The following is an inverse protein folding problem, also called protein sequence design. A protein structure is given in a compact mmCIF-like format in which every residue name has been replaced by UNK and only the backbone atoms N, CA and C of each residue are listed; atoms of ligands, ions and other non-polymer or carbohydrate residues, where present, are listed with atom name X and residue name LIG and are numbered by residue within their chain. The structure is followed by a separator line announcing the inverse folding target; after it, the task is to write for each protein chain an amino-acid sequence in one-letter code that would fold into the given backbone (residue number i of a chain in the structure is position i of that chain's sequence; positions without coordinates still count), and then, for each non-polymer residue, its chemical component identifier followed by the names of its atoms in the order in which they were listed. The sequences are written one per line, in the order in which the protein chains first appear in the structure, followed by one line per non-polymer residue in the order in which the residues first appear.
data_IF_706131985340
#
_entry.id   IF_706131985340
#
_cell.length_a   1.000
_cell.length_b   1.000
_cell.length_c   1.000
_cell.angle_alpha   90.00
_cell.angle_beta   90.00
_cell.angle_gamma   90.00
#
_symmetry.space_group_name_H-M   'P 1'
#
loop_
_entity.id
_entity.type
_entity.pdbx_description
1 polymer ?
#
# COMPACT_ATOMS: atom_id res chain seq x y z
N UNK A 1 27.75 14.35 -9.46
CA UNK A 1 27.03 14.55 -8.06
C UNK A 1 25.82 14.06 -7.97
N UNK A 2 24.97 13.93 -8.95
CA UNK A 2 23.34 13.51 -8.37
C UNK A 2 23.48 11.66 -8.23
N UNK A 3 24.13 11.27 -8.27
CA UNK A 3 23.74 9.77 -7.95
C UNK A 3 24.07 9.19 -6.89
N UNK A 4 24.72 10.46 -6.14
CA UNK A 4 24.71 9.96 -4.39
C UNK A 4 22.93 10.36 -3.78
N UNK A 5 22.16 11.01 -4.53
CA UNK A 5 21.20 11.44 -3.66
C UNK A 5 19.74 10.35 -3.46
N UNK A 6 18.94 10.07 -2.58
CA UNK A 6 18.18 9.02 -2.21
C UNK A 6 17.50 8.29 -2.60
N UNK A 7 16.58 9.26 -3.62
CA UNK A 7 15.48 8.85 -4.29
C UNK A 7 15.74 8.39 -5.73
N UNK A 8 16.75 8.83 -6.10
CA UNK A 8 17.28 8.70 -7.49
C UNK A 8 17.80 7.27 -6.91
N UNK A 9 18.61 6.99 -5.94
CA UNK A 9 19.29 5.08 -5.65
C UNK A 9 18.19 4.60 -5.59
N UNK A 10 17.06 5.38 -5.02
CA UNK A 10 15.39 4.07 -4.71
C UNK A 10 15.59 3.49 -6.25
N UNK A 11 15.36 4.35 -7.60
CA UNK A 11 14.48 4.34 -8.08
C UNK A 11 15.80 3.26 -9.31
N UNK A 12 17.03 4.06 -9.15
CA UNK A 12 18.13 3.10 -10.11
C UNK A 12 19.01 2.31 -9.91
N UNK A 13 18.78 2.09 -8.52
CA UNK A 13 19.79 1.44 -7.84
C UNK A 13 19.37 0.91 -6.34
N UNK A 14 17.84 0.07 -6.71
CA UNK A 14 17.18 -0.49 -5.31
C UNK A 14 17.54 -1.11 -4.57
N UNK A 15 18.69 -2.27 -5.22
CA UNK A 15 18.99 -3.20 -4.17
C UNK A 15 20.58 -2.58 -3.27
N UNK A 16 20.98 -1.16 -3.69
CA UNK A 16 21.68 -0.74 -2.48
C UNK A 16 20.78 0.27 -1.66
N UNK A 17 19.58 0.78 -2.12
CA UNK A 17 19.26 2.10 -1.13
C UNK A 17 18.01 1.02 -0.29
N UNK A 18 17.59 -0.04 -0.68
CA UNK A 18 17.08 -0.91 0.16
C UNK A 18 18.11 -1.63 1.38
N UNK A 19 19.53 -2.41 1.07
CA UNK A 19 20.30 -2.38 1.77
C UNK A 19 20.64 -1.41 2.98
N UNK A 20 21.05 -0.12 2.78
CA UNK A 20 21.11 0.73 3.31
C UNK A 20 19.78 0.99 4.20
N UNK A 21 18.53 0.92 4.28
CA UNK A 21 17.64 1.13 4.78
C UNK A 21 17.29 -0.07 5.57
N UNK A 22 17.88 -1.35 5.30
CA UNK A 22 17.92 -2.58 6.22
C UNK A 22 19.24 -2.30 7.38
N UNK A 23 20.17 -2.04 6.70
CA UNK A 23 21.25 -1.49 7.84
C UNK A 23 20.65 -0.28 8.71
N UNK A 24 19.50 0.37 8.56
CA UNK A 24 19.43 1.32 9.82
C UNK A 24 20.37 2.56 9.21
N UNK A 25 20.96 2.51 8.13
CA UNK A 25 21.65 4.15 7.99
C UNK A 25 21.13 4.97 7.41
N UNK A 26 19.97 4.95 6.79
CA UNK A 26 19.08 5.80 6.15
C UNK A 26 17.79 6.49 6.89
N UNK A 27 18.04 7.77 7.79
CA UNK A 27 17.24 8.28 8.37
C UNK A 27 15.73 8.35 7.63
N UNK A 28 14.48 8.86 8.44
CA UNK A 28 13.40 9.40 8.30
C UNK A 28 13.19 10.67 7.07
N UNK A 29 13.77 11.45 6.85
CA UNK A 29 13.14 12.38 6.21
C UNK A 29 13.14 12.13 4.86
N UNK A 30 13.72 11.51 3.90
CA UNK A 30 13.52 11.56 2.39
C UNK A 30 12.78 10.26 2.47
N UNK A 31 12.33 9.18 3.09
CA UNK A 31 11.07 7.72 3.00
C UNK A 31 9.97 8.91 3.42
N UNK A 32 9.86 9.79 4.44
CA UNK A 32 8.68 10.41 4.52
C UNK A 32 8.51 11.73 3.74
N UNK A 33 9.41 12.25 3.03
CA UNK A 33 9.30 13.63 2.24
C UNK A 33 9.01 12.57 0.73
N UNK A 34 8.98 11.35 -0.17
CA UNK A 34 9.19 11.03 -0.73
C UNK A 34 7.44 10.71 -1.06
N UNK A 35 6.95 10.00 0.39
CA UNK A 35 5.60 9.40 0.49
C UNK A 35 4.67 10.60 0.61
N UNK A 36 4.97 11.79 1.45
CA UNK A 36 3.93 12.45 1.64
C UNK A 36 3.68 13.80 -0.14
N UNK A 37 5.17 13.56 -0.64
CA UNK A 37 5.01 13.99 -2.33
C UNK A 37 3.83 13.41 -2.94
N UNK A 38 4.15 12.32 -2.83
CA UNK A 38 3.39 11.01 -3.63
C UNK A 38 1.91 11.26 -3.59
N UNK A 39 1.56 11.29 -2.39
CA UNK A 39 0.05 11.24 -1.96
C UNK A 39 -0.41 12.73 -2.13
N UNK A 40 0.66 13.99 -2.19
CA UNK A 40 0.40 15.43 -3.08
C UNK A 40 0.25 15.34 -4.33
N UNK A 41 1.10 14.75 -4.86
CA UNK A 41 0.69 14.29 -6.30
C UNK A 41 -0.66 13.86 -6.78
N UNK A 42 -0.83 12.39 -6.18
CA UNK A 42 -1.97 11.70 -6.02
C UNK A 42 -3.43 12.21 -6.01
N UNK A 43 -3.49 13.38 -5.25
CA UNK A 43 -4.59 14.13 -4.53
C UNK A 43 -4.82 15.37 -5.66
N UNK A 44 -3.18 15.88 -6.30
CA UNK A 44 -2.97 17.11 -6.92
C UNK A 44 -3.83 15.88 -8.50
N UNK A 45 -3.59 15.26 -8.79
CA UNK A 45 -3.98 14.56 -10.38
C UNK A 45 -5.62 13.85 -10.19
N UNK A 46 -6.26 13.31 -9.23
CA UNK A 46 -7.27 13.70 -8.60
C UNK A 46 -7.85 14.74 -8.68
N UNK A 47 -7.48 15.59 -8.31
CA UNK A 47 -8.08 17.03 -8.09
C UNK A 47 -8.55 17.88 -9.24
N UNK A 48 -7.46 17.89 -10.59
CA UNK A 48 -7.57 18.42 -11.79
C UNK A 48 -7.63 17.56 -13.02
N UNK A 49 -7.65 15.80 -12.34
CA UNK A 49 -8.44 15.10 -13.60
C UNK A 49 -9.82 15.65 -14.11
N UNK A 50 -9.68 15.26 -15.53
CA UNK A 50 -11.26 15.77 -16.29
C UNK A 50 -12.23 14.44 -15.49
N UNK A 51 -13.56 15.36 -15.27
CA UNK A 51 -14.46 13.99 -14.39
C UNK A 51 -14.86 12.94 -15.15
N UNK A 52 -14.80 12.96 -16.29
CA UNK A 52 -15.12 12.06 -17.51
C UNK A 52 -13.84 10.98 -17.83
N UNK A 53 -12.80 11.54 -17.68
CA UNK A 53 -11.30 10.64 -17.41
C UNK A 53 -11.10 9.81 -16.44
N UNK A 54 -11.63 10.35 -15.43
CA UNK A 54 -11.87 9.48 -13.85
C UNK A 54 -12.94 9.01 -14.23
N UNK A 55 -14.06 9.17 -14.32
CA UNK A 55 -15.03 7.80 -14.49
C UNK A 55 -14.52 6.64 -15.34
N UNK A 56 -14.08 7.11 -16.66
CA UNK A 56 -14.05 5.83 -17.27
C UNK A 56 -12.62 5.01 -16.80
N UNK A 57 -11.44 5.86 -15.97
CA UNK A 57 -10.27 5.33 -15.20
C UNK A 57 -10.80 3.88 -14.23
N UNK A 58 -12.22 4.69 -13.67
CA UNK A 58 -12.57 3.53 -12.26
C UNK A 58 -13.68 2.90 -12.86
N UNK A 59 -14.03 2.54 -13.94
CA UNK A 59 -14.86 1.72 -14.95
C UNK A 59 -16.46 1.76 -14.12
N UNK A 60 -16.75 3.37 -14.41
CA UNK A 60 -17.49 4.37 -13.74
C UNK A 60 -18.02 4.83 -12.23
N UNK A 61 -17.04 4.13 -11.64
CA UNK A 61 -16.94 4.90 -10.03
C UNK A 61 -17.16 6.45 -10.03
N UNK A 62 -18.34 6.41 -9.80
CA UNK A 62 -18.58 8.47 -9.36
C UNK A 62 -17.47 8.89 -8.03
N UNK A 63 -16.17 9.22 -8.68
CA UNK A 63 -15.41 9.62 -7.11
C UNK A 63 -16.04 11.10 -6.56
N UNK A 64 -16.24 10.96 -5.80
CA UNK A 64 -16.93 12.50 -5.22
C UNK A 64 -15.63 13.17 -5.16
N UNK A 65 -15.90 14.56 -5.45
CA UNK A 65 -15.00 15.78 -5.33
C UNK A 65 -15.62 16.61 -4.65
N UNK A 66 -15.95 16.97 -3.80
CA UNK A 66 -17.01 17.69 -3.01
C UNK A 66 -16.21 18.33 -2.21
N UNK A 67 -14.86 18.27 -1.72
CA UNK A 67 -13.86 18.75 -0.70
C UNK A 67 -12.70 19.44 -1.07
N UNK A 68 -11.68 20.19 -0.74
CA UNK A 68 -11.00 20.64 -0.92
C UNK A 68 -9.74 19.98 -1.11
N UNK A 69 -8.62 20.15 -1.74
CA UNK A 69 -7.23 19.65 -1.59
C UNK A 69 -6.80 19.42 -0.39
N UNK A 70 -6.46 20.05 0.59
CA UNK A 70 -5.71 19.99 1.68
C UNK A 70 -6.68 18.74 2.91
N UNK A 71 -8.24 18.77 2.22
CA UNK A 71 -8.95 17.68 3.20
C UNK A 71 -8.45 16.35 3.10
N UNK A 72 -8.45 15.91 1.39
CA UNK A 72 -8.15 14.75 0.92
C UNK A 72 -6.55 14.46 0.86
N UNK A 73 -5.77 15.61 0.61
CA UNK A 73 -4.43 15.35 1.45
C UNK A 73 -3.71 14.56 2.74
N UNK A 74 -4.56 15.75 4.12
CA UNK A 74 -4.66 15.03 5.06
C UNK A 74 -5.16 13.53 5.47
N UNK A 75 -6.40 13.47 5.10
CA UNK A 75 -6.49 11.89 5.05
C UNK A 75 -5.50 10.93 4.09
N UNK A 76 -5.53 11.42 3.10
CA UNK A 76 -4.88 10.19 2.19
C UNK A 76 -3.12 10.16 2.97
N UNK A 77 -2.22 11.13 4.10
CA UNK A 77 -1.42 11.41 4.64
C UNK A 77 -1.76 10.67 5.48
N UNK A 78 -2.59 10.33 6.36
CA UNK A 78 -3.07 9.68 7.75
C UNK A 78 -3.03 8.34 7.94
N UNK A 79 -4.19 8.21 7.06
CA UNK A 79 -4.90 7.46 6.42
C UNK A 79 -3.94 6.40 5.84
N UNK A 80 -3.30 6.92 4.70
CA UNK A 80 -2.80 6.29 3.66
C UNK A 80 -0.89 5.68 5.05
N UNK A 81 -0.69 6.58 5.83
CA UNK A 81 0.50 5.84 6.49
C UNK A 81 -0.24 4.67 7.62
N UNK A 82 -1.31 5.33 7.95
CA UNK A 82 -1.96 4.30 8.76
C UNK A 82 -1.77 2.61 8.39
N UNK A 83 -2.48 2.81 7.17
CA UNK A 83 -2.70 1.70 6.10
C UNK A 83 -1.63 0.60 5.48
N UNK A 84 -0.23 1.67 5.27
CA UNK A 84 1.13 1.37 5.38
C UNK A 84 1.66 0.61 6.12
N UNK A 85 1.40 1.23 7.43
CA UNK A 85 1.99 0.33 8.53
C UNK A 85 1.39 -0.70 9.03
N UNK A 86 -0.06 -0.93 8.91
CA UNK A 86 -0.77 -2.00 8.50
C UNK A 86 -0.64 -3.31 7.60
N UNK A 87 -0.27 -2.82 6.64
CA UNK A 87 0.30 -3.78 5.34
C UNK A 87 1.56 -3.75 5.64
N UNK A 88 2.72 -3.21 6.63
CA UNK A 88 4.28 -3.36 7.49
C UNK A 88 4.32 -4.40 8.28
N UNK A 89 2.88 -4.45 8.88
CA UNK A 89 3.02 -5.08 9.85
C UNK A 89 2.60 -6.69 9.40
N UNK A 90 1.95 -6.76 8.64
CA UNK A 90 1.42 -8.30 7.61
C UNK A 90 2.36 -8.78 7.28
N UNK A 91 3.27 -8.05 6.46
CA UNK A 91 5.00 -8.06 6.07
C UNK A 91 5.31 -9.10 6.82
N UNK A 92 5.59 -8.32 8.44
CA UNK A 92 6.74 -8.69 9.56
C UNK A 92 5.82 -9.72 10.00
N UNK A 93 4.76 -10.67 9.98
CA UNK A 93 3.79 -11.54 10.19
C UNK A 93 3.96 -12.46 9.54
N UNK A 94 3.83 -12.34 8.18
CA UNK A 94 3.83 -13.26 7.14
C UNK A 94 5.11 -13.37 6.77
N UNK A 95 6.40 -12.70 6.91
CA UNK A 95 8.29 -12.88 6.42
C UNK A 95 8.45 -13.90 8.00
N UNK A 96 7.87 -13.68 8.93
CA UNK A 96 8.04 -15.11 10.11
C UNK A 96 7.48 -16.05 10.21
N UNK A 97 6.24 -16.30 8.90
CA UNK A 97 5.39 -17.37 9.17
C UNK A 97 5.63 -17.81 7.54
N UNK A 98 6.32 -17.63 6.48
CA UNK A 98 6.91 -17.76 5.76
C UNK A 98 8.81 -18.27 5.76
N UNK A 99 9.33 -17.97 6.91
CA UNK A 99 10.64 -18.60 6.87
C UNK A 99 10.95 -20.32 6.97
N UNK A 100 10.25 -20.50 7.64
CA UNK A 100 10.25 -22.11 8.21
C UNK A 100 9.38 -22.91 6.91
N UNK A 101 9.89 -24.36 7.15
CA UNK A 101 9.02 -25.75 6.19
C UNK A 101 9.06 -24.88 4.77
N UNK A 102 7.77 -26.03 3.80
CA UNK A 102 7.73 -25.87 3.02
C UNK A 102 6.99 -24.89 2.49
N UNK A 103 7.56 -24.04 1.03
CA UNK A 103 6.96 -22.85 0.60
C UNK A 103 5.21 -22.64 0.44
N UNK A 104 5.00 -24.02 -0.40
CA UNK A 104 3.84 -24.30 -1.62
C UNK A 104 2.97 -23.63 -0.07
N UNK A 105 3.12 -25.19 0.85
CA UNK A 105 2.24 -25.33 1.73
C UNK A 105 1.54 -24.37 2.69
N UNK A 106 2.85 -23.19 3.38
CA UNK A 106 2.92 -22.06 3.47
C UNK A 106 1.82 -20.82 2.71
N UNK A 107 2.14 -20.64 1.56
CA UNK A 107 1.62 -19.99 0.80
C UNK A 107 -0.05 -19.72 1.19
N UNK A 108 -0.23 -21.52 0.35
CA UNK A 108 -1.60 -21.95 0.84
C UNK A 108 -2.13 -21.60 1.98
N UNK A 109 -1.91 -21.20 3.10
CA UNK A 109 -2.04 -21.32 4.22
C UNK A 109 -2.15 -20.38 4.81
N UNK A 110 -1.28 -19.07 3.91
CA UNK A 110 -1.07 -17.45 4.24
C UNK A 110 -2.28 -17.05 3.50
N UNK A 111 -2.65 -18.01 2.49
CA UNK A 111 -3.09 -17.27 0.84
C UNK A 111 -4.80 -17.93 1.87
N UNK A 112 -5.59 -18.70 2.50
CA UNK A 112 -6.18 -18.83 3.01
C UNK A 112 -6.98 -18.28 4.16
N UNK A 113 -5.45 -17.70 4.97
CA UNK A 113 -5.76 -16.57 5.82
C UNK A 113 -6.05 -15.42 5.59
N UNK A 114 -5.25 -14.89 4.63
CA UNK A 114 -5.90 -14.25 4.15
C UNK A 114 -7.38 -13.62 2.85
N UNK A 115 -7.42 -15.14 2.65
CA UNK A 115 -9.35 -15.28 2.10
C UNK A 115 -9.96 -14.98 2.86
N UNK A 116 -10.15 -15.52 4.08
CA UNK A 116 -10.89 -15.23 5.46
C UNK A 116 -11.12 -13.60 5.39
N UNK A 117 -10.31 -13.04 5.44
CA UNK A 117 -10.29 -11.32 5.22
C UNK A 117 -11.34 -11.09 4.48
N UNK A 118 -11.08 -11.24 2.92
CA UNK A 118 -11.54 -10.73 2.08
C UNK A 118 -13.45 -11.77 1.92
N UNK A 119 -13.63 -12.44 2.31
CA UNK A 119 -14.93 -13.19 2.61
C UNK A 119 -15.39 -12.56 3.24
N UNK A 120 -14.60 -12.37 4.54
CA UNK A 120 -15.71 -11.63 6.04
C UNK A 120 -15.57 -10.21 5.18
N UNK A 121 -14.99 -9.07 4.20
CA UNK A 121 -14.97 -7.96 3.60
C UNK A 121 -16.61 -7.82 3.28
N UNK A 122 -16.76 -8.89 2.88
CA UNK A 122 -17.80 -9.35 1.46
C UNK A 122 -18.95 -9.36 2.28
N UNK A 123 -18.89 -10.55 3.17
CA UNK A 123 -20.18 -10.80 3.72
C UNK A 123 -20.31 -9.49 5.03
N UNK A 124 -19.44 -8.44 5.26
CA UNK A 124 -20.03 -7.45 5.84
C UNK A 124 -20.80 -6.30 4.66
N UNK A 125 -21.10 -6.11 3.51
CA UNK A 125 -21.27 -5.28 2.79
C UNK A 125 -23.26 -5.53 3.02
N UNK A 126 -23.92 -4.54 3.48
CA UNK A 126 -24.91 -4.10 4.00
C UNK A 126 -25.42 -4.79 5.37
N UNK A 127 -24.28 -5.52 5.79
CA UNK A 127 -24.91 -6.08 7.05
C UNK A 127 -25.27 -5.20 8.41
N UNK A 128 -26.35 -5.79 9.24
CA UNK A 128 -26.70 -5.21 10.02
C UNK A 128 -26.84 -5.75 11.47
N UNK A 129 -26.54 -5.08 12.94
CA UNK A 129 -27.23 -6.01 14.10
C UNK A 129 -25.66 -6.92 14.47
N UNK A 130 -26.35 -8.19 14.79
CA UNK A 130 -24.92 -9.13 15.36
C UNK A 130 -24.18 -9.10 14.01
N UNK A 131 -24.64 -9.22 12.71
CA UNK A 131 -23.31 -9.74 11.95
C UNK A 131 -22.29 -8.54 11.65
N UNK A 132 -22.71 -6.94 11.68
CA UNK A 132 -21.81 -5.90 12.22
C UNK A 132 -21.23 -6.08 12.97
N UNK A 133 -21.64 -6.38 14.14
CA UNK A 133 -21.01 -6.62 15.47
C UNK A 133 -19.59 -7.49 15.43
N UNK A 134 -20.16 -8.53 14.58
CA UNK A 134 -18.66 -9.97 14.33
C UNK A 134 -17.71 -9.46 13.27
N UNK A 135 -18.14 -8.51 12.37
CA UNK A 135 -17.47 -7.49 10.99
C UNK A 135 -16.15 -6.66 12.30
N UNK A 136 -16.88 -5.74 13.24
CA UNK A 136 -16.37 -4.94 14.00
C UNK A 136 -15.05 -5.75 14.40
N UNK A 137 -15.65 -7.30 15.59
CA UNK A 137 -14.78 -7.73 16.19
C UNK A 137 -13.54 -8.25 15.30
N UNK A 138 -13.63 -8.92 14.05
CA UNK A 138 -12.69 -9.09 13.27
C UNK A 138 -12.19 -8.31 12.65
N UNK A 139 -12.22 -6.64 12.52
CA UNK A 139 -11.33 -5.60 11.85
C UNK A 139 -10.43 -5.38 13.42
N UNK A 140 -11.35 -5.61 14.35
CA UNK A 140 -10.30 -5.30 15.86
C UNK A 140 -9.19 -6.07 16.54
N UNK A 141 -9.62 -7.68 15.86
CA UNK A 141 -8.63 -8.62 16.21
C UNK A 141 -7.44 -8.33 14.74
N UNK A 142 -7.88 -7.96 13.46
CA UNK A 142 -6.91 -7.74 12.25
C UNK A 142 -6.06 -6.57 13.38
N UNK A 143 -6.37 -5.24 13.68
CA UNK A 143 -5.62 -4.18 14.53
C UNK A 143 -4.68 -4.90 15.38
N UNK A 144 -5.59 -5.79 16.16
CA UNK A 144 -4.41 -6.20 17.37
C UNK A 144 -3.13 -7.38 17.04
N UNK A 145 -3.98 -7.99 16.24
CA UNK A 145 -3.16 -9.29 15.22
C UNK A 145 -1.87 -8.12 15.00
N UNK A 146 -2.01 -7.32 13.72
CA UNK A 146 -1.15 -6.29 13.44
C UNK A 146 -0.09 -5.63 14.15
N UNK A 147 -0.76 -5.16 15.44
CA UNK A 147 0.02 -4.32 16.25
C UNK A 147 1.02 -5.12 17.07
N UNK A 148 0.72 -6.47 17.54
CA UNK A 148 1.50 -7.58 18.15
C UNK A 148 2.58 -7.96 17.01
N UNK A 149 2.30 -7.75 15.80
CA UNK A 149 3.33 -8.68 14.83
C UNK A 149 4.26 -7.26 14.67
N UNK A 150 3.96 -5.86 14.50
CA UNK A 150 4.88 -4.76 14.62
C UNK A 150 5.63 -4.96 15.81
N UNK A 151 5.08 -5.29 16.66
CA UNK A 151 5.39 -5.00 18.36
C UNK A 151 6.63 -6.08 18.13
N UNK A 152 6.29 -7.42 17.69
CA UNK A 152 7.33 -8.73 17.77
C UNK A 152 8.46 -8.60 17.10
N UNK A 153 8.22 -7.98 15.95
CA UNK A 153 9.27 -7.32 14.96
C UNK A 153 10.11 -5.67 14.95
N UNK A 154 10.13 -5.11 16.33
CA UNK A 154 10.09 -4.09 16.38
C UNK A 154 11.60 -3.35 16.23
N UNK A 155 12.48 -4.15 15.74
CA UNK A 155 13.75 -3.80 15.33
C UNK A 155 13.87 -3.66 13.84
N UNK A 156 13.05 -5.00 12.62
CA UNK A 156 12.41 -4.82 11.40
C UNK A 156 11.79 -3.76 10.94
N UNK A 157 10.74 -3.69 11.76
CA UNK A 157 9.37 -2.72 11.15
C UNK A 157 9.78 -1.41 10.80
N UNK A 158 10.35 -0.57 11.78
CA UNK A 158 10.81 0.64 11.17
C UNK A 158 11.71 0.66 10.26
N UNK A 159 12.12 -0.18 9.78
CA UNK A 159 13.16 -0.65 8.49
C UNK A 159 12.10 -0.87 7.50
N UNK A 160 11.27 -1.61 7.67
CA UNK A 160 10.26 -1.95 6.77
C UNK A 160 9.28 -0.77 6.50
N UNK A 161 9.22 -0.71 7.25
CA UNK A 161 7.89 0.85 6.81
C UNK A 161 8.91 2.09 6.45
N UNK A 162 9.94 2.50 6.15
CA UNK A 162 10.86 3.21 5.70
C UNK A 162 11.36 2.80 4.61
N UNK A 163 10.97 1.57 4.38
CA UNK A 163 11.46 0.56 2.34
C UNK A 163 10.06 0.90 1.85
N UNK A 164 8.96 0.81 2.57
CA UNK A 164 7.94 1.05 1.81
C UNK A 164 7.40 2.70 1.58
N UNK A 165 7.57 3.31 2.24
CA UNK A 165 7.71 4.59 2.02
C UNK A 165 8.40 5.09 1.07
N UNK A 166 9.79 4.52 0.76
CA UNK A 166 10.62 4.85 0.13
C UNK A 166 10.11 4.49 -1.16
N UNK A 167 8.93 3.04 -1.64
CA UNK A 167 8.84 2.95 -2.67
C UNK A 167 7.63 3.89 -3.35
N UNK A 168 7.44 5.06 -2.55
CA UNK A 168 6.80 6.30 -3.26
C UNK A 168 7.35 7.25 -3.89
N UNK A 169 8.54 6.79 -4.37
CA UNK A 169 9.62 7.35 -5.40
C UNK A 169 9.25 6.62 -6.87
N UNK A 170 8.24 5.97 -7.10
CA UNK A 170 8.15 5.16 -8.39
C UNK A 170 6.71 5.46 -8.04
N UNK A 171 6.09 6.10 -7.34
CA UNK A 171 4.49 6.47 -7.26
C UNK A 171 4.47 8.31 -7.47
N UNK A 172 5.51 8.67 -7.31
CA UNK A 172 6.01 9.78 -7.67
C UNK A 172 6.49 9.87 -9.08
N UNK A 173 7.34 8.93 -9.62
CA UNK A 173 7.88 9.17 -10.97
C UNK A 173 6.80 9.01 -12.06
N UNK A 174 5.59 8.33 -11.80
CA UNK A 174 4.99 7.75 -12.09
C UNK A 174 3.65 8.53 -12.68
N UNK A 175 3.84 9.84 -11.71
CA UNK A 175 3.10 10.82 -11.46
C UNK A 175 3.21 11.60 -12.91
N UNK A 176 4.24 11.43 -13.50
CA UNK A 176 5.01 12.43 -14.48
C UNK A 176 3.53 11.94 -15.78
N UNK A 177 4.23 11.13 -16.26
CA UNK A 177 3.72 10.12 -17.34
C UNK A 177 2.14 10.12 -17.39
N UNK A 178 1.82 9.66 -16.38
CA UNK A 178 0.75 9.81 -15.81
C UNK A 178 -0.34 10.96 -16.01
N UNK A 179 0.39 12.07 -15.67
CA UNK A 179 -0.51 13.20 -15.74
C UNK A 179 -0.14 13.73 -17.25
N UNK A 180 0.83 13.20 -17.79
CA UNK A 180 1.00 14.02 -19.16
C UNK A 180 -0.43 12.46 -20.11
N UNK A 181 -1.06 11.72 -20.02
CA UNK A 181 -1.73 10.81 -20.10
C UNK A 181 -3.34 11.21 -19.70
N UNK A 182 -3.06 11.81 -18.62
CA UNK A 182 -4.59 13.07 -18.29
C UNK A 182 -4.74 13.76 -19.02
N UNK A 183 -3.91 14.48 -19.46
CA UNK A 183 -3.56 16.25 -20.16
C UNK A 183 -4.12 15.46 -21.79
N UNK A 184 -3.83 14.34 -22.29
CA UNK A 184 -4.09 13.77 -23.24
C UNK A 184 -5.29 13.09 -23.93
N UNK A 185 -5.89 13.30 -22.28
CA UNK A 185 -7.51 12.25 -22.49
C UNK A 185 -7.57 10.91 -22.99
N UNK A 186 -6.15 10.34 -22.48
CA UNK A 186 -6.08 8.97 -23.18
C UNK A 186 -6.03 8.07 -21.37
N UNK A 187 -6.87 7.58 -21.29
CA UNK A 187 -6.98 6.46 -20.49
C UNK A 187 -6.32 5.34 -20.18
N UNK A 188 -6.10 4.52 -21.50
CA UNK A 188 -5.26 3.30 -21.97
C UNK A 188 -4.47 3.71 -21.08
N UNK A 189 -3.49 4.79 -21.86
CA UNK A 189 -2.01 4.93 -21.41
C UNK A 189 -1.64 5.35 -20.15
N UNK A 190 -2.95 6.24 -19.50
CA UNK A 190 -3.02 6.06 -18.00
C UNK A 190 -2.87 4.83 -16.98
N UNK A 191 -4.00 3.75 -18.00
CA UNK A 191 -3.99 2.68 -16.96
C UNK A 191 -2.53 1.81 -17.14
N UNK A 192 -2.26 2.04 -18.67
CA UNK A 192 -0.66 1.25 -18.66
C UNK A 192 0.70 1.62 -17.70
N UNK A 193 0.62 2.91 -17.60
CA UNK A 193 1.49 3.38 -17.04
C UNK A 193 0.89 3.32 -15.22
N UNK A 194 0.15 2.99 -14.89
CA UNK A 194 -0.06 2.55 -13.44
C UNK A 194 -0.13 1.43 -13.06
N UNK A 195 0.05 0.70 -14.07
CA UNK A 195 -0.18 -1.07 -14.24
C UNK A 195 1.69 -1.12 -14.30
N UNK A 196 2.51 -0.62 -15.18
CA UNK A 196 3.78 -0.78 -15.07
C UNK A 196 4.15 -0.31 -13.92
N UNK A 197 4.04 0.56 -13.23
CA UNK A 197 4.59 1.70 -12.18
C UNK A 197 4.19 0.45 -10.92
N UNK A 198 2.67 -0.22 -10.67
CA UNK A 198 2.22 -0.98 -10.05
C UNK A 198 3.35 -2.37 -9.68
N UNK A 199 3.68 -2.79 -10.79
CA UNK A 199 4.12 -4.10 -11.13
C UNK A 199 5.58 -3.54 -10.64
N UNK A 200 6.32 -2.24 -10.82
CA UNK A 200 7.97 -2.41 -10.58
C UNK A 200 7.87 -1.88 -8.78
N UNK A 201 6.51 -1.37 -8.48
CA UNK A 201 6.77 -0.96 -6.80
C UNK A 201 6.29 -2.45 -6.48
N UNK A 202 5.87 -3.59 -6.70
CA UNK A 202 5.49 -4.57 -6.06
C UNK A 202 6.95 -5.25 -5.67
N UNK A 203 8.13 -5.14 -7.47
CA UNK A 203 9.24 -6.00 -7.24
C UNK A 203 10.49 -5.28 -6.51
N UNK A 204 10.02 -3.60 -6.31
CA UNK A 204 10.96 -2.86 -5.18
C UNK A 204 10.77 -3.35 -4.17
N UNK A 205 8.80 -3.62 -3.62
CA UNK A 205 8.95 -3.47 -2.15
C UNK A 205 9.26 -5.03 -1.66
N UNK A 206 9.29 -6.04 -2.72
CA UNK A 206 10.04 -7.71 -2.67
C UNK A 206 11.41 -7.57 -2.47
N UNK A 207 12.49 -6.33 -3.05
CA UNK A 207 13.36 -6.24 -2.85
C UNK A 207 13.63 -6.05 -1.35
N UNK A 208 12.53 -4.54 -0.89
CA UNK A 208 12.58 -4.25 0.13
C UNK A 208 12.78 -5.13 1.51
N UNK A 209 11.71 -6.28 1.50
CA UNK A 209 11.18 -7.35 2.27
C UNK A 209 12.21 -7.97 2.25
N UNK A 210 13.10 -8.63 1.17
CA UNK A 210 14.40 -9.35 1.45
C UNK A 210 15.34 -8.88 2.37
N UNK A 211 15.93 -7.48 1.87
CA UNK A 211 16.81 -7.08 2.51
C UNK A 211 16.78 -6.36 3.66
N UNK A 212 15.29 -6.46 4.14
CA UNK A 212 15.21 -6.12 5.93
C UNK A 212 15.24 -7.14 6.68
N UNK A 213 14.21 -8.50 5.72
CA UNK A 213 13.93 -9.96 6.57
C UNK A 213 14.95 -10.60 5.98
N UNK A 214 16.13 -10.66 5.40
CA UNK A 214 16.99 -11.37 4.79
C UNK A 214 16.22 -12.79 3.96
N UNK A 215 15.24 -12.63 3.99
CA UNK A 215 14.57 -13.56 3.30
C UNK A 215 14.64 -14.04 1.31
N UNK A 216 14.72 -15.09 1.40
CA UNK A 216 14.90 -15.26 -0.57
C UNK A 216 14.01 -14.33 -0.87
N UNK A 217 14.26 -14.60 -2.58
CA UNK A 217 12.98 -13.59 -3.45
C UNK A 217 11.76 -13.99 -3.47
N UNK A 218 12.07 -15.81 -3.32
CA UNK A 218 10.47 -16.15 -3.54
C UNK A 218 9.15 -15.89 -2.37
N UNK A 219 10.22 -16.18 -1.00
CA UNK A 219 9.18 -15.73 -0.07
C UNK A 219 8.94 -14.00 0.56
N UNK A 220 10.12 -13.05 -0.33
CA UNK A 220 9.71 -12.12 -0.05
C UNK A 220 8.62 -11.79 -1.08
N UNK A 221 8.43 -12.00 -2.29
CA UNK A 221 7.63 -11.64 -3.17
C UNK A 221 6.16 -12.27 -2.53
N UNK A 222 6.49 -13.60 -2.12
CA UNK A 222 4.77 -13.79 -1.45
C UNK A 222 4.33 -13.31 -0.76
N UNK A 223 4.76 -12.79 0.59
CA UNK A 223 4.54 -12.18 2.10
C UNK A 223 4.20 -10.45 1.37
N UNK A 224 4.81 -10.41 0.17
CA UNK A 224 4.28 -8.47 -0.92
C UNK A 224 3.34 -9.12 -0.48
N UNK A 225 2.59 -9.89 -1.70
CA UNK A 225 1.78 -10.16 -2.77
C UNK A 225 0.45 -10.65 -1.45
N UNK A 226 0.59 -11.44 -0.80
CA UNK A 226 -0.42 -11.77 0.57
C UNK A 226 -0.64 -10.32 1.23
N UNK A 227 0.20 -9.77 1.62
CA UNK A 227 0.31 -8.50 2.44
C UNK A 227 -0.28 -7.65 1.73
N UNK A 228 -0.25 -7.42 0.47
CA UNK A 228 -1.57 -6.63 0.36
C UNK A 228 -2.62 -6.98 0.02
N UNK A 229 -2.84 -8.06 -0.62
CA UNK A 229 -3.99 -8.97 -0.19
C UNK A 229 -4.83 -8.59 0.69
N UNK A 230 -3.79 -8.82 1.82
CA UNK A 230 -4.48 -8.63 2.90
C UNK A 230 -5.08 -6.93 3.65
N UNK A 231 -4.02 -6.67 3.38
CA UNK A 231 -4.40 -4.61 3.09
C UNK A 231 -5.60 -4.88 2.60
N UNK A 232 -5.46 -4.81 1.44
CA UNK A 232 -6.80 -4.19 0.64
C UNK A 232 -7.95 -5.54 1.27
N UNK A 233 -8.34 -6.20 1.52
CA UNK A 233 -9.62 -6.52 2.22
C UNK A 233 -9.88 -5.73 3.35
N UNK A 234 -8.55 -5.33 4.29
CA UNK A 234 -8.93 -4.69 5.73
C UNK A 234 -9.65 -3.23 4.92
N UNK A 235 -8.79 -3.28 4.21
CA UNK A 235 -9.33 -1.62 3.73
C UNK A 235 -11.52 -1.42 2.98
N UNK A 236 -11.13 -2.97 2.60
CA UNK A 236 -13.12 -2.98 2.42
C UNK A 236 -13.56 -3.50 3.20
N UNK A 237 -13.19 -3.78 4.21
CA UNK A 237 -13.98 -4.52 5.31
C UNK A 237 -14.15 -3.35 5.89
N UNK A 238 -13.01 -2.53 5.92
CA UNK A 238 -13.22 -1.07 7.17
C UNK A 238 -14.54 -0.19 6.74
N UNK A 239 -14.57 -0.14 4.86
CA UNK A 239 -15.45 -0.04 4.58
C UNK A 239 -17.20 -0.17 4.33
N UNK A 240 -16.87 -1.59 4.42
CA UNK A 240 -18.48 -2.15 3.99
C UNK A 240 -18.83 -2.14 5.47
N UNK A 241 -18.09 -2.01 6.72
CA UNK A 241 -19.10 -1.39 7.85
C UNK A 241 -19.21 -0.45 8.13
N UNK A 242 -19.16 0.59 7.37
CA UNK A 242 -19.16 2.09 7.54
C UNK A 242 -18.48 2.50 7.86
N UNK A 243 -17.34 2.25 9.01
CA UNK A 243 -16.02 2.84 9.56
C UNK A 243 -15.72 4.07 8.55
N UNK A 244 -15.02 4.03 6.94
CA UNK A 244 -14.81 4.68 6.30
C UNK A 244 -16.18 5.61 5.30
N UNK A 245 -15.70 6.68 5.42
CA UNK A 245 -16.66 7.52 4.44
C UNK A 245 -16.19 7.42 2.92
N UNK A 246 -17.10 6.88 2.16
CA UNK A 246 -16.47 6.74 0.48
C UNK A 246 -15.66 7.76 -0.35
N UNK A 247 -16.13 9.23 0.28
CA UNK A 247 -14.83 10.08 0.05
C UNK A 247 -13.01 9.65 0.40
N UNK A 248 -13.44 9.39 1.58
CA UNK A 248 -11.53 8.94 2.31
C UNK A 248 -11.47 7.43 1.36
N UNK A 249 -12.54 6.83 1.23
CA UNK A 249 -12.16 4.79 0.71
C UNK A 249 -11.51 5.56 -0.80
N UNK A 250 -12.29 6.22 -1.56
CA UNK A 250 -11.78 6.23 -2.78
C UNK A 250 -10.36 7.40 -2.82
N UNK A 251 -10.31 8.15 -2.07
CA UNK A 251 -8.64 9.03 -1.48
C UNK A 251 -8.06 7.70 -0.99
N UNK A 252 -8.05 7.03 -0.17
CA UNK A 252 -7.42 5.80 0.22
C UNK A 252 -6.90 4.67 -1.25
N UNK A 253 -7.52 4.35 -1.90
CA UNK A 253 -7.51 3.51 -3.26
C UNK A 253 -6.34 4.33 -4.02
N UNK A 254 -6.38 5.42 -4.43
CA UNK A 254 -5.84 6.70 -5.35
C UNK A 254 -4.41 6.47 -4.59
N UNK A 255 -3.75 6.23 -3.61
CA UNK A 255 -2.45 6.24 -2.85
C UNK A 255 -1.51 5.02 -1.84
#
# INVERSE_FOLDING_TARGET
MFNNSFPLKVLFEPGEAFAEIAAGRTGWAWPSALYALSAGASVLLFKLAPPEFVAESFEGLTLTRARGFFFYFAFSLAGGLLFTAFICSLISALSRFLEGGRLSARIIAAGLAVGVFGITAAAMHGAAGGARAAGIAAGAAAVLFSGWAAFSGRQLFPRMLKGMLAVSALSLAASLPAGAAVLAGSVKVYTGVEYLFSILSLYWLAKAVSAVYGASKARAAAATVLALFGGLAFLFLVFNLGLLPPDIFEALLLV
#
